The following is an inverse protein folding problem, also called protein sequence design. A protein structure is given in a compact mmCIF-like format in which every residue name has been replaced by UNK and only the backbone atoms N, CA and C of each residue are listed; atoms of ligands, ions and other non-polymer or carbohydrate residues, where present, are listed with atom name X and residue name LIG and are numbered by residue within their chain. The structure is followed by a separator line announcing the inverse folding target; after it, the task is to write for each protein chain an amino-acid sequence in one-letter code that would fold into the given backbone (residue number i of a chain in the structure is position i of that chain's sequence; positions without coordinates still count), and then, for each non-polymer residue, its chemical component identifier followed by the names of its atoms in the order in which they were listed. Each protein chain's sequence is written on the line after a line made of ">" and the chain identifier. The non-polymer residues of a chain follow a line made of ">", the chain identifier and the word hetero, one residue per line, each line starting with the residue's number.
data_IF_787988758873
#
_entry.id   IF_787988758873
#
_cell.length_a   1.000
_cell.length_b   1.000
_cell.length_c   1.000
_cell.angle_alpha   90.00
_cell.angle_beta   90.00
_cell.angle_gamma   90.00
#
_symmetry.space_group_name_H-M   'P 1'
#
loop_
_entity.id
_entity.type
_entity.pdbx_description
1 polymer ?
#
# COMPACT_ATOMS: atom_id res chain seq x y z
N UNK A 1 32.30 20.20 35.45
CA UNK A 1 30.72 19.53 34.94
C UNK A 1 30.44 19.54 33.83
N UNK A 2 29.27 18.65 33.63
CA UNK A 2 28.99 18.41 32.37
C UNK A 2 27.60 19.25 31.70
N UNK A 3 27.38 19.56 30.52
CA UNK A 3 26.64 21.03 30.53
C UNK A 3 26.45 20.13 29.03
N UNK A 4 24.49 19.80 28.78
CA UNK A 4 24.22 19.43 27.02
C UNK A 4 24.53 21.05 26.64
N UNK A 5 24.63 21.16 25.49
CA UNK A 5 24.49 22.08 24.31
C UNK A 5 23.19 21.71 23.52
N UNK A 6 22.62 23.05 23.65
CA UNK A 6 20.99 22.87 23.02
C UNK A 6 20.95 22.42 21.27
N UNK A 7 22.03 23.01 20.94
CA UNK A 7 21.70 21.99 19.15
C UNK A 7 23.20 21.37 19.44
N UNK A 8 23.50 20.63 18.83
CA UNK A 8 23.85 19.19 18.68
C UNK A 8 24.89 19.10 17.57
N UNK A 9 24.58 20.26 16.44
CA UNK A 9 25.58 21.06 14.69
C UNK A 9 25.82 22.25 15.22
N UNK A 10 25.97 22.70 16.63
CA UNK A 10 27.10 24.06 16.89
C UNK A 10 28.48 23.22 17.42
N UNK A 11 29.02 23.37 16.74
CA UNK A 11 30.76 23.02 16.79
C UNK A 11 31.22 23.95 18.00
N UNK A 12 30.92 25.65 18.03
CA UNK A 12 31.46 26.55 18.59
C UNK A 12 30.46 26.77 19.11
N UNK A 13 29.65 26.37 20.52
CA UNK A 13 28.65 26.79 21.36
C UNK A 13 28.78 27.99 22.28
N UNK A 14 28.56 28.80 21.96
CA UNK A 14 28.34 30.42 22.85
C UNK A 14 27.68 29.56 24.49
N UNK A 15 27.53 30.84 25.04
CA UNK A 15 27.25 31.25 26.58
C UNK A 15 25.83 30.83 26.57
N UNK A 16 24.99 31.06 25.63
CA UNK A 16 23.50 30.89 25.59
C UNK A 16 23.17 29.80 24.62
N UNK A 17 24.05 29.18 24.17
CA UNK A 17 23.40 27.87 23.60
C UNK A 17 23.98 26.51 24.15
N UNK A 18 24.28 26.67 25.68
CA UNK A 18 24.13 25.64 26.42
C UNK A 18 23.14 26.06 27.84
N UNK A 19 22.91 24.35 27.60
CA UNK A 19 22.06 24.59 28.69
C UNK A 19 21.89 25.04 30.54
N UNK A 20 21.33 25.25 31.24
CA UNK A 20 21.63 26.04 32.60
C UNK A 20 21.76 24.85 33.76
N UNK A 21 21.18 23.77 33.66
CA UNK A 21 21.25 22.60 34.91
C UNK A 21 22.13 21.68 34.06
N UNK A 22 23.31 21.24 34.97
CA UNK A 22 24.02 20.05 34.57
C UNK A 22 25.00 19.54 35.03
N UNK A 23 25.44 18.47 35.00
CA UNK A 23 26.03 17.26 36.37
C UNK A 23 27.45 17.81 36.62
N UNK A 24 27.69 17.60 37.92
CA UNK A 24 28.61 18.21 38.48
C UNK A 24 29.43 16.42 38.52
N UNK A 25 30.62 15.94 38.09
CA UNK A 25 31.05 14.37 37.53
C UNK A 25 32.41 14.67 37.78
N UNK A 26 32.79 13.60 38.37
CA UNK A 26 34.24 13.05 38.65
C UNK A 26 34.98 12.58 37.49
N UNK A 27 35.79 12.70 37.20
CA UNK A 27 36.78 11.69 36.16
C UNK A 27 37.73 10.59 36.53
N UNK A 28 36.93 9.49 36.22
CA UNK A 28 37.34 8.34 36.83
C UNK A 28 38.77 7.44 35.58
N UNK A 29 38.92 8.56 34.70
CA UNK A 29 39.97 7.51 33.93
C UNK A 29 40.35 8.69 32.53
N UNK A 30 41.53 8.81 32.06
CA UNK A 30 41.30 9.57 30.56
C UNK A 30 42.78 8.88 29.67
N UNK A 31 42.66 8.40 28.91
CA UNK A 31 43.29 7.11 28.21
C UNK A 31 43.51 8.24 26.68
N UNK A 32 44.29 8.09 26.24
CA UNK A 32 45.10 9.35 25.16
C UNK A 32 44.69 8.01 24.25
N UNK A 33 44.05 7.98 22.97
CA UNK A 33 43.93 7.62 21.68
C UNK A 33 45.29 7.74 20.68
N UNK A 34 45.58 6.48 19.70
CA UNK A 34 46.98 6.78 18.71
C UNK A 34 46.31 8.17 17.73
N UNK A 35 45.19 8.23 17.79
CA UNK A 35 44.44 9.18 16.41
C UNK A 35 44.67 10.86 17.46
N UNK A 36 44.79 10.87 18.48
CA UNK A 36 44.94 12.15 18.90
C UNK A 36 44.08 12.94 19.98
N UNK A 37 43.17 11.72 19.89
CA UNK A 37 41.79 11.92 20.76
C UNK A 37 41.95 11.40 22.13
N UNK A 38 40.80 12.00 23.33
CA UNK A 38 41.55 11.65 24.40
C UNK A 38 39.94 11.02 25.09
N UNK A 39 39.78 9.72 25.00
CA UNK A 39 38.63 9.41 25.65
C UNK A 39 38.79 9.60 27.24
N UNK A 40 37.44 9.99 28.18
CA UNK A 40 37.44 10.40 28.92
C UNK A 40 36.20 9.73 29.65
N UNK A 41 36.33 9.11 30.78
CA UNK A 41 35.24 8.17 31.24
C UNK A 41 35.27 8.93 33.41
N UNK A 42 34.19 9.40 33.04
CA UNK A 42 33.27 10.50 34.09
C UNK A 42 32.00 9.79 34.80
N UNK A 43 31.91 9.74 35.94
CA UNK A 43 31.30 9.58 36.95
C UNK A 43 30.28 11.07 36.95
N UNK A 44 29.09 10.81 37.16
CA UNK A 44 27.92 12.19 37.24
C UNK A 44 27.25 11.53 38.70
N UNK A 45 27.89 13.01 39.88
CA UNK A 45 27.99 12.84 41.23
C UNK A 45 26.48 13.72 41.26
N UNK A 46 26.43 14.81 40.98
CA UNK A 46 25.13 15.73 41.62
C UNK A 46 24.89 16.65 40.48
N UNK A 47 23.61 17.07 40.48
CA UNK A 47 23.21 18.28 40.06
C UNK A 47 23.14 19.13 39.92
N UNK A 48 23.51 20.36 39.34
CA UNK A 48 23.86 21.38 39.53
C UNK A 48 23.31 23.13 38.89
N UNK A 49 22.88 23.81 39.02
CA UNK A 49 22.30 24.94 37.97
C UNK A 49 23.47 26.24 38.30
N UNK A 50 24.17 26.31 36.96
CA UNK A 50 24.96 27.58 36.79
C UNK A 50 24.07 28.47 36.63
N UNK A 51 25.03 29.24 37.56
CA UNK A 51 24.23 30.70 38.27
C UNK A 51 25.11 31.92 37.58
N UNK A 52 26.54 32.07 37.09
CA UNK A 52 27.17 32.60 35.73
C UNK A 52 27.91 31.81 35.35
N UNK A 53 27.96 31.88 34.10
CA UNK A 53 28.82 31.24 32.71
C UNK A 53 29.83 32.09 32.04
N UNK A 54 30.95 32.30 32.46
CA UNK A 54 32.16 33.29 31.57
C UNK A 54 32.74 32.39 30.59
N UNK A 55 32.94 33.02 29.16
CA UNK A 55 33.84 32.22 28.19
C UNK A 55 35.32 33.08 28.20
N UNK A 56 36.01 31.99 28.34
CA UNK A 56 37.71 32.86 28.51
C UNK A 56 38.59 32.72 26.81
N UNK A 57 37.82 32.31 26.07
CA UNK A 57 38.41 31.97 24.82
C UNK A 57 39.08 30.28 24.38
N UNK A 58 39.41 29.88 25.79
CA UNK A 58 39.77 28.20 25.98
C UNK A 58 39.13 27.16 26.65
N UNK A 59 38.19 27.63 27.95
CA UNK A 59 37.31 27.01 27.97
C UNK A 59 36.21 28.02 28.68
N UNK A 60 35.19 26.93 29.00
CA UNK A 60 33.90 27.67 29.82
C UNK A 60 34.27 27.65 31.66
N UNK A 61 34.13 28.91 32.48
CA UNK A 61 34.21 29.03 33.44
C UNK A 61 32.74 28.93 34.22
N UNK A 62 32.25 28.23 35.21
CA UNK A 62 31.21 28.57 35.61
C UNK A 62 30.64 28.82 37.23
N UNK A 63 30.25 29.21 37.77
CA UNK A 63 29.47 29.53 39.30
C UNK A 63 28.72 28.10 38.83
N UNK A 64 28.34 27.40 40.00
CA UNK A 64 27.38 26.41 39.99
C UNK A 64 26.56 26.57 41.16
N UNK A 65 25.43 25.82 41.41
CA UNK A 65 24.71 25.60 43.03
C UNK A 65 24.41 24.58 42.68
N UNK A 66 24.56 23.22 43.59
CA UNK A 66 23.80 22.13 43.96
C UNK A 66 21.94 22.29 43.64
N UNK A 67 21.46 21.44 43.33
CA UNK A 67 20.09 20.95 43.50
C UNK A 67 19.91 19.96 44.18
N UNK A 68 19.31 20.43 45.10
CA UNK A 68 18.91 20.05 46.25
C UNK A 68 17.36 19.49 45.65
N UNK A 69 17.28 17.82 45.86
CA UNK A 69 15.66 17.68 45.76
C UNK A 69 14.91 17.35 47.13
N UNK A 70 13.58 17.92 47.24
CA UNK A 70 13.28 17.98 48.60
C UNK A 70 12.71 17.14 49.06
N UNK A 71 12.63 16.45 50.31
CA UNK A 71 12.02 15.38 50.92
C UNK A 71 10.97 15.89 50.84
N UNK A 72 9.56 14.28 50.38
CA UNK A 72 8.14 14.13 50.57
C UNK A 72 7.91 13.21 51.26
N UNK A 73 6.51 13.03 51.86
CA UNK A 73 6.25 12.00 52.25
C UNK A 73 6.16 10.72 51.51
N UNK A 74 6.68 9.96 52.50
CA UNK A 74 7.67 8.58 52.43
C UNK A 74 6.68 7.48 51.70
N UNK A 75 5.17 7.74 52.04
CA UNK A 75 4.36 7.08 51.69
C UNK A 75 3.81 6.77 50.43
N UNK A 76 3.46 7.77 49.35
CA UNK A 76 3.21 8.16 48.24
C UNK A 76 4.44 7.71 47.61
N UNK A 77 5.49 8.11 47.82
CA UNK A 77 7.13 7.62 47.01
C UNK A 77 6.96 6.36 47.19
N UNK A 78 7.13 5.32 48.30
CA UNK A 78 7.59 4.28 48.09
C UNK A 78 6.29 3.46 46.94
N UNK A 79 5.33 3.91 46.70
CA UNK A 79 4.09 3.08 45.91
C UNK A 79 4.72 3.78 44.38
N UNK A 80 5.14 5.18 44.23
CA UNK A 80 5.52 5.26 43.15
C UNK A 80 6.69 4.32 42.39
N UNK A 81 8.04 4.12 43.55
CA UNK A 81 8.52 3.63 43.71
C UNK A 81 9.06 2.36 42.76
N UNK A 82 7.70 1.39 44.09
CA UNK A 82 7.57 0.34 43.42
C UNK A 82 6.63 -0.36 42.05
N UNK A 83 5.79 1.25 41.49
CA UNK A 83 5.51 1.28 39.75
C UNK A 83 6.18 1.35 39.16
N UNK A 84 7.08 2.03 38.99
CA UNK A 84 7.72 2.62 38.08
C UNK A 84 8.94 1.44 37.86
N UNK A 85 9.51 0.73 38.71
CA UNK A 85 10.37 -0.60 38.97
C UNK A 85 8.81 -1.87 38.37
N UNK A 86 8.21 -1.62 38.20
CA UNK A 86 7.28 -2.61 37.67
C UNK A 86 7.22 -2.88 36.67
N UNK A 87 7.07 -1.09 36.10
CA UNK A 87 6.62 -0.60 34.84
C UNK A 87 8.50 -0.71 33.68
N UNK A 88 9.40 -0.29 34.39
CA UNK A 88 10.64 -0.64 33.50
C UNK A 88 10.97 -2.14 33.72
N UNK A 89 10.55 -2.98 34.47
CA UNK A 89 10.27 -4.86 33.82
C UNK A 89 9.65 -4.91 32.66
N UNK A 90 8.16 -4.29 32.84
CA UNK A 90 7.90 -4.41 31.37
C UNK A 90 8.22 -3.71 30.19
N UNK A 91 9.07 -2.63 30.48
CA UNK A 91 9.46 -2.40 29.53
C UNK A 91 10.67 -3.19 28.92
N UNK A 92 11.92 -3.60 30.23
CA UNK A 92 13.08 -4.29 29.34
C UNK A 92 12.96 -5.42 28.89
N UNK A 93 11.60 -5.99 29.27
CA UNK A 93 10.99 -7.30 28.53
C UNK A 93 10.61 -7.08 26.74
N UNK A 94 9.92 -6.22 26.74
CA UNK A 94 10.07 -5.68 25.07
C UNK A 94 11.31 -5.33 24.43
N UNK A 95 12.01 -4.63 25.17
CA UNK A 95 13.44 -3.64 25.29
C UNK A 95 14.61 -4.44 25.08
N UNK A 96 14.53 -5.51 23.88
CA UNK A 96 15.83 -6.75 24.51
C UNK A 96 17.42 -6.02 24.05
N UNK A 97 17.42 -4.66 23.91
CA UNK A 97 18.75 -4.11 23.84
C UNK A 97 19.11 -3.61 25.18
N UNK A 98 18.47 -4.09 26.19
CA UNK A 98 19.30 -3.46 27.57
C UNK A 98 19.42 -4.77 28.25
N UNK A 99 20.07 -5.28 28.96
CA UNK A 99 20.91 -6.23 29.47
C UNK A 99 20.21 -6.59 31.22
N UNK A 100 18.94 -7.95 30.79
CA UNK A 100 18.12 -7.95 32.33
C UNK A 100 18.74 -7.79 33.60
N UNK A 101 20.56 -8.01 33.54
CA UNK A 101 20.71 -7.64 34.92
C UNK A 101 20.65 -5.92 35.32
N UNK A 102 20.57 -5.08 34.48
CA UNK A 102 20.10 -3.68 34.70
C UNK A 102 18.92 -3.80 35.80
N UNK A 103 18.07 -4.36 35.78
CA UNK A 103 16.52 -4.77 37.05
C UNK A 103 17.30 -5.40 38.24
N UNK A 104 18.15 -6.28 38.37
CA UNK A 104 18.82 -6.34 39.56
C UNK A 104 18.99 -5.29 40.12
N UNK A 105 20.06 -4.65 39.55
CA UNK A 105 20.77 -3.46 40.18
C UNK A 105 19.29 -2.04 40.48
N UNK A 106 19.01 -2.02 39.82
CA UNK A 106 17.61 -1.12 40.13
C UNK A 106 16.70 -1.67 41.51
N UNK A 107 16.55 -2.97 41.22
CA UNK A 107 16.05 -3.22 42.69
C UNK A 107 16.49 -3.30 44.26
N UNK A 108 17.89 -2.95 43.83
CA UNK A 108 19.13 -2.89 45.11
C UNK A 108 19.22 -0.96 45.29
N UNK A 109 18.47 -0.27 44.17
CA UNK A 109 18.47 1.60 44.98
C UNK A 109 17.73 1.38 45.78
N UNK A 110 17.70 2.09 46.97
CA UNK A 110 17.25 2.58 48.23
C UNK A 110 16.43 3.73 47.67
N UNK A 111 17.67 4.88 47.06
CA UNK A 111 17.12 6.17 46.72
C UNK A 111 16.44 6.12 45.66
N UNK A 112 15.66 6.98 45.75
CA UNK A 112 14.58 7.35 44.31
C UNK A 112 15.24 8.23 43.73
N UNK A 113 16.05 9.36 44.12
CA UNK A 113 16.33 10.11 43.23
C UNK A 113 17.17 9.18 42.07
N UNK A 114 18.17 8.65 42.36
CA UNK A 114 18.76 7.62 41.84
C UNK A 114 18.51 6.79 41.03
N UNK A 115 17.42 6.09 41.57
CA UNK A 115 16.18 5.51 40.66
C UNK A 115 15.86 5.83 39.68
N UNK A 116 15.69 6.98 39.71
CA UNK A 116 14.93 7.97 38.07
C UNK A 116 16.24 8.31 37.73
N UNK A 117 17.51 8.77 37.47
CA UNK A 117 18.26 8.97 36.87
C UNK A 117 18.88 7.33 36.35
N UNK A 118 18.53 6.39 37.00
CA UNK A 118 19.38 5.33 36.24
C UNK A 118 17.92 4.69 35.45
N UNK A 119 17.00 5.08 35.55
CA UNK A 119 16.25 4.52 34.54
C UNK A 119 16.24 5.48 33.08
N UNK A 120 16.23 6.63 33.47
CA UNK A 120 16.76 7.80 32.36
C UNK A 120 17.44 7.59 31.51
N UNK A 121 18.68 7.13 32.00
CA UNK A 121 19.82 6.57 31.54
C UNK A 121 19.68 5.72 30.68
N UNK A 122 19.02 4.56 31.30
CA UNK A 122 18.77 3.47 30.12
C UNK A 122 17.69 3.51 28.90
N UNK A 123 16.99 4.45 29.46
CA UNK A 123 15.83 4.91 28.08
C UNK A 123 16.17 5.47 27.22
N UNK A 124 15.77 5.78 25.75
CA UNK A 124 16.41 6.31 24.50
C UNK A 124 15.45 7.66 24.22
N UNK A 125 15.62 8.42 25.52
CA UNK A 125 15.06 9.91 25.67
C UNK A 125 15.74 10.99 24.40
N UNK A 126 14.90 11.69 23.96
CA UNK A 126 15.30 12.43 23.38
C UNK A 126 16.29 13.67 24.55
N UNK A 127 17.03 14.53 23.60
CA UNK A 127 17.83 15.58 24.53
C UNK A 127 17.17 16.28 25.39
N UNK A 128 15.63 16.91 24.55
CA UNK A 128 14.87 17.81 25.26
C UNK A 128 14.60 16.87 27.08
N UNK A 129 13.97 15.87 26.32
CA UNK A 129 13.50 15.03 27.54
C UNK A 129 14.35 14.92 28.37
N UNK A 130 15.41 14.35 27.96
CA UNK A 130 16.80 14.06 29.03
C UNK A 130 16.94 15.83 29.71
N UNK A 131 17.21 16.48 29.55
CA UNK A 131 17.30 17.73 30.00
C UNK A 131 16.14 18.15 30.79
N UNK A 132 15.08 17.53 30.32
CA UNK A 132 13.65 18.13 31.47
C UNK A 132 13.66 17.12 32.62
N UNK A 133 14.28 16.10 32.77
CA UNK A 133 14.41 15.05 33.34
C UNK A 133 15.42 15.29 34.40
N UNK A 134 16.59 16.30 33.96
CA UNK A 134 17.58 16.81 34.87
C UNK A 134 17.14 18.05 35.53
N UNK A 135 15.81 18.99 34.71
CA UNK A 135 15.56 20.37 35.79
C UNK A 135 15.19 19.74 36.97
N UNK A 136 14.07 18.60 36.29
CA UNK A 136 13.16 18.39 37.34
C UNK A 136 13.84 18.28 39.01
N UNK A 137 13.27 19.42 39.80
CA UNK A 137 13.90 18.86 41.37
C UNK A 137 12.94 18.08 41.98
N UNK A 138 11.74 17.75 41.94
CA UNK A 138 10.99 16.95 42.81
C UNK A 138 10.98 15.69 42.10
N UNK A 139 11.31 14.88 42.88
CA UNK A 139 11.18 12.95 42.88
C UNK A 139 10.60 12.31 41.93
N UNK A 140 9.19 13.26 42.49
CA UNK A 140 7.56 12.00 42.40
C UNK A 140 7.62 12.99 40.85
N UNK A 141 7.70 14.11 40.53
CA UNK A 141 7.04 14.66 39.16
C UNK A 141 7.85 13.97 38.34
N UNK A 142 9.46 13.71 38.05
CA UNK A 142 9.99 13.38 37.66
C UNK A 142 9.68 11.48 37.18
N UNK A 143 9.72 10.80 38.16
CA UNK A 143 9.31 9.89 38.26
C UNK A 143 7.97 9.29 37.51
N UNK A 144 7.13 10.13 37.77
CA UNK A 144 5.96 9.97 36.68
C UNK A 144 6.26 10.53 35.93
N UNK A 145 6.72 11.64 35.04
CA UNK A 145 7.31 11.79 33.71
C UNK A 145 7.79 10.98 33.12
N UNK A 146 8.92 9.82 33.71
CA UNK A 146 9.36 8.52 33.58
C UNK A 146 8.65 7.86 32.83
N UNK A 147 7.57 7.38 33.81
CA UNK A 147 6.61 6.46 33.88
C UNK A 147 6.00 6.90 32.72
N UNK A 148 5.19 8.12 32.45
CA UNK A 148 4.45 8.56 30.90
C UNK A 148 5.38 7.92 29.70
N UNK A 149 6.53 8.35 29.85
CA UNK A 149 7.48 7.97 28.50
C UNK A 149 7.95 6.37 28.78
N UNK A 150 7.82 5.41 29.25
CA UNK A 150 8.09 4.15 29.48
C UNK A 150 6.35 3.64 28.67
N UNK A 151 5.48 4.43 29.07
CA UNK A 151 4.08 3.66 28.44
C UNK A 151 4.43 3.92 27.31
N UNK A 152 4.39 5.07 26.48
CA UNK A 152 4.22 5.69 25.21
C UNK A 152 5.23 4.85 24.50
N UNK A 153 6.76 4.16 25.08
CA UNK A 153 7.35 3.35 24.00
C UNK A 153 7.35 1.99 24.17
N UNK A 154 6.11 1.48 25.31
CA UNK A 154 5.95 0.11 25.32
C UNK A 154 4.55 0.39 24.40
N UNK A 155 4.07 1.13 24.46
CA UNK A 155 2.68 1.04 22.84
C UNK A 155 3.31 1.04 21.72
N UNK A 156 4.43 1.74 21.36
CA UNK A 156 5.16 2.10 19.98
C UNK A 156 6.04 0.28 19.89
N UNK A 157 6.07 -0.28 21.37
CA UNK A 157 6.94 -1.58 20.76
C UNK A 157 6.08 -2.72 20.35
N UNK A 158 4.65 -2.57 20.93
CA UNK A 158 4.06 -3.61 20.74
C UNK A 158 3.43 -3.10 19.13
N UNK A 159 2.94 -2.16 18.93
CA UNK A 159 2.64 -1.67 17.55
C UNK A 159 3.53 -2.26 16.97
N UNK A 160 5.01 -2.25 16.78
CA UNK A 160 5.79 -2.49 15.63
C UNK A 160 6.08 -4.34 16.11
N UNK A 161 5.79 -5.16 17.38
CA UNK A 161 6.06 -6.13 17.48
C UNK A 161 4.52 -6.69 16.42
N UNK A 162 3.43 -6.42 16.81
CA UNK A 162 2.43 -6.88 15.71
C UNK A 162 2.88 -6.71 14.57
N UNK A 163 3.44 -5.35 13.88
CA UNK A 163 3.84 -5.51 12.54
C UNK A 163 4.48 -6.31 12.17
N UNK A 164 5.71 -6.66 12.47
CA UNK A 164 6.71 -7.68 12.61
C UNK A 164 5.76 -9.05 12.02
N UNK A 165 4.96 -8.98 13.29
CA UNK A 165 4.89 -10.66 13.51
C UNK A 165 3.47 -10.91 12.08
N UNK A 166 3.15 -9.91 11.58
CA UNK A 166 2.41 -9.76 10.12
C UNK A 166 3.04 -10.07 9.09
N UNK A 167 4.13 -9.05 8.87
CA UNK A 167 5.36 -9.39 7.98
C UNK A 167 5.36 -10.18 8.33
N UNK A 168 6.00 -11.18 9.29
CA UNK A 168 6.53 -12.97 9.09
C UNK A 168 5.45 -13.74 8.85
N UNK A 169 4.08 -13.50 9.06
CA UNK A 169 3.39 -14.64 8.77
C UNK A 169 3.02 -14.35 7.31
N UNK A 170 2.62 -12.89 6.66
CA UNK A 170 2.87 -12.86 4.93
C UNK A 170 4.08 -13.33 4.07
N UNK A 171 5.18 -13.22 4.80
CA UNK A 171 6.57 -13.55 4.46
C UNK A 171 7.01 -15.66 4.62
N UNK A 172 6.11 -16.20 5.17
CA UNK A 172 6.03 -17.54 5.48
C UNK A 172 5.20 -18.33 4.61
N UNK A 173 3.97 -17.57 4.44
CA UNK A 173 2.89 -17.69 3.55
C UNK A 173 3.52 -17.66 2.41
N UNK A 174 4.24 -16.64 1.56
CA UNK A 174 4.70 -16.26 0.42
C UNK A 174 5.42 -17.07 -0.22
N UNK A 175 6.47 -17.47 0.79
CA UNK A 175 7.80 -18.38 0.61
C UNK A 175 7.18 -19.64 0.48
N UNK A 176 6.39 -20.08 1.42
CA UNK A 176 5.46 -21.68 0.86
C UNK A 176 4.48 -21.79 -0.28
N UNK A 177 4.10 -20.90 -0.49
CA UNK A 177 3.49 -21.05 -1.77
C UNK A 177 4.34 -20.88 -3.22
N UNK A 178 5.45 -20.07 -2.91
CA UNK A 178 6.23 -20.08 -3.85
C UNK A 178 7.05 -21.56 -4.01
N UNK A 179 7.37 -21.95 -2.68
CA UNK A 179 7.34 -23.41 -3.06
C UNK A 179 6.89 -24.52 -3.76
N UNK A 180 5.47 -24.19 -2.75
CA UNK A 180 4.86 -25.37 -3.25
C UNK A 180 4.46 -25.14 -4.69
N UNK A 181 4.32 -24.06 -5.21
CA UNK A 181 4.33 -24.03 -6.81
C UNK A 181 5.39 -24.54 -7.98
N UNK A 182 6.92 -24.53 -7.08
CA UNK A 182 8.11 -24.87 -8.06
C UNK A 182 8.04 -26.47 -7.72
N UNK A 183 7.46 -26.91 -6.88
CA UNK A 183 7.06 -28.27 -6.48
C UNK A 183 6.11 -28.97 -7.74
N UNK A 184 5.11 -27.88 -7.77
CA UNK A 184 3.61 -28.79 -9.06
C UNK A 184 4.73 -28.58 -10.34
N UNK A 185 5.52 -27.43 -10.41
CA UNK A 185 6.12 -27.65 -11.81
C UNK A 185 6.81 -28.74 -12.10
N UNK A 186 7.43 -29.17 -11.30
CA UNK A 186 8.27 -30.24 -11.56
C UNK A 186 7.81 -31.29 -10.97
N UNK A 187 6.68 -31.47 -10.58
CA UNK A 187 5.66 -32.67 -10.46
C UNK A 187 5.41 -32.88 -11.83
N UNK A 188 4.52 -32.15 -12.35
CA UNK A 188 3.81 -31.92 -13.75
C UNK A 188 5.14 -31.82 -15.08
N UNK A 189 6.48 -31.74 -14.64
CA UNK A 189 7.14 -32.02 -15.77
C UNK A 189 7.65 -33.11 -15.73
N UNK A 190 8.01 -33.78 -14.35
CA UNK A 190 8.35 -35.29 -14.43
C UNK A 190 6.96 -36.40 -14.75
N UNK A 191 5.39 -35.72 -14.87
CA UNK A 191 4.71 -36.72 -15.13
C UNK A 191 4.53 -36.54 -16.92
N UNK A 192 5.30 -35.65 -17.05
CA UNK A 192 5.07 -36.12 -18.90
C UNK A 192 4.18 -35.08 -20.00
N UNK A 193 3.22 -34.35 -18.96
CA UNK A 193 2.14 -33.54 -19.54
C UNK A 193 2.05 -32.10 -19.93
N UNK A 194 3.21 -32.03 -20.58
CA UNK A 194 3.91 -30.94 -21.14
C UNK A 194 4.38 -31.09 -22.61
N UNK A 195 3.74 -32.35 -23.41
CA UNK A 195 3.73 -32.28 -24.69
C UNK A 195 2.89 -31.96 -25.66
N UNK A 196 1.37 -31.97 -24.82
CA UNK A 196 -0.01 -31.93 -25.79
C UNK A 196 -0.78 -31.12 -25.19
N UNK A 197 -0.84 -29.75 -24.57
CA UNK A 197 -1.40 -29.17 -24.23
C UNK A 197 -0.82 -27.58 -24.64
N UNK A 198 -1.22 -27.25 -25.74
CA UNK A 198 -1.45 -25.83 -25.90
C UNK A 198 -1.51 -24.93 -24.84
N UNK A 199 -0.33 -23.94 -24.68
CA UNK A 199 -0.69 -23.12 -23.77
C UNK A 199 -2.04 -22.18 -24.10
N UNK A 200 -3.00 -22.24 -23.26
CA UNK A 200 -4.52 -21.48 -23.53
C UNK A 200 -3.91 -19.95 -23.79
N UNK A 201 -3.33 -19.58 -23.22
CA UNK A 201 -2.86 -18.32 -23.07
C UNK A 201 -1.66 -17.83 -24.80
N UNK A 202 -1.41 -18.82 -25.44
CA UNK A 202 -0.70 -18.48 -26.30
C UNK A 202 -2.22 -18.63 -27.49
N UNK A 203 -3.01 -19.60 -27.53
CA UNK A 203 -3.88 -19.47 -28.12
C UNK A 203 -4.83 -18.61 -28.05
N UNK A 204 -4.98 -17.90 -27.21
CA UNK A 204 -6.14 -16.93 -26.62
C UNK A 204 -5.19 -15.61 -27.50
N UNK A 205 -4.16 -15.34 -27.69
CA UNK A 205 -3.32 -14.31 -28.20
C UNK A 205 -3.52 -14.31 -29.97
N UNK A 206 -2.92 -15.84 -30.06
CA UNK A 206 -3.32 -15.57 -31.91
C UNK A 206 -5.18 -15.50 -31.83
N UNK A 207 -5.61 -15.42 -31.14
CA UNK A 207 -7.24 -15.35 -31.35
C UNK A 207 -7.38 -13.65 -31.13
N UNK A 208 -7.09 -13.19 -30.37
CA UNK A 208 -6.82 -11.74 -30.32
C UNK A 208 -6.08 -10.61 -31.92
N UNK A 209 -4.86 -11.54 -32.09
CA UNK A 209 -4.28 -10.88 -33.26
C UNK A 209 -5.07 -11.58 -34.60
N UNK A 210 -6.03 -12.27 -34.44
CA UNK A 210 -6.21 -12.78 -35.77
C UNK A 210 -8.02 -11.96 -35.89
N UNK A 211 -8.76 -11.54 -34.81
CA UNK A 211 -9.60 -10.74 -34.41
C UNK A 211 -9.96 -9.69 -35.44
N UNK A 212 -8.21 -9.03 -35.61
CA UNK A 212 -8.67 -7.77 -36.91
C UNK A 212 -9.15 -6.49 -35.70
N UNK A 213 -8.97 -6.69 -34.31
CA UNK A 213 -9.55 -5.34 -33.60
C UNK A 213 -9.15 -4.00 -33.35
N UNK A 214 -9.63 -2.88 -33.60
CA UNK A 214 -9.34 -1.76 -33.61
C UNK A 214 -8.18 -1.45 -32.38
N UNK A 215 -7.33 -0.44 -32.67
CA UNK A 215 -6.38 -0.21 -31.69
C UNK A 215 -6.79 -0.12 -29.88
N UNK A 216 -7.50 0.37 -29.53
CA UNK A 216 -8.09 0.76 -28.47
C UNK A 216 -8.28 -0.50 -27.70
N UNK A 217 -9.57 -1.30 -28.72
CA UNK A 217 -10.05 -2.71 -28.15
C UNK A 217 -8.83 -3.68 -27.77
N UNK A 218 -7.47 -3.47 -29.22
CA UNK A 218 -6.43 -4.58 -28.81
C UNK A 218 -6.49 -4.56 -27.48
N UNK A 219 -5.61 -3.29 -27.16
CA UNK A 219 -4.53 -2.38 -26.64
C UNK A 219 -5.70 -2.92 -24.88
N UNK A 220 -6.90 -3.11 -25.11
CA UNK A 220 -7.68 -3.71 -23.77
C UNK A 220 -7.65 -4.71 -23.60
N UNK A 221 -7.86 -5.95 -24.56
CA UNK A 221 -8.25 -7.14 -24.80
C UNK A 221 -6.57 -7.70 -23.93
N UNK A 222 -5.70 -7.34 -25.06
CA UNK A 222 -4.17 -7.73 -25.21
C UNK A 222 -3.81 -7.25 -23.08
N UNK A 223 -4.24 -5.99 -22.38
CA UNK A 223 -4.39 -5.94 -21.29
C UNK A 223 -4.74 -6.77 -20.43
N UNK A 224 -6.09 -6.88 -20.17
CA UNK A 224 -6.91 -8.14 -19.57
C UNK A 224 -6.36 -9.65 -19.89
N UNK A 225 -5.60 -9.95 -21.06
CA UNK A 225 -4.60 -11.12 -21.30
C UNK A 225 -3.52 -11.53 -20.26
N UNK A 226 -2.94 -9.82 -20.23
CA UNK A 226 -1.47 -9.71 -18.93
C UNK A 226 -2.39 -10.16 -17.80
N UNK A 227 -3.12 -9.64 -16.96
CA UNK A 227 -3.74 -9.79 -15.98
C UNK A 227 -4.22 -11.56 -15.73
N UNK A 228 -4.62 -12.66 -16.52
CA UNK A 228 -4.84 -13.44 -16.96
C UNK A 228 -3.72 -14.57 -16.67
N UNK A 229 -2.69 -14.07 -17.13
CA UNK A 229 -1.19 -14.77 -17.15
C UNK A 229 -0.87 -14.93 -15.68
N UNK A 230 -1.37 -13.60 -14.66
CA UNK A 230 -0.80 -13.22 -13.58
C UNK A 230 -1.61 -14.15 -12.47
N UNK A 231 -3.11 -14.66 -12.86
CA UNK A 231 -3.92 -15.21 -12.33
C UNK A 231 -4.12 -16.62 -12.02
N UNK A 232 -4.48 -17.33 -10.59
CA UNK A 232 -4.58 -18.72 -10.97
C UNK A 232 -5.61 -19.25 -11.65
N UNK A 233 -5.30 -20.39 -12.79
CA UNK A 233 -6.28 -20.89 -13.59
C UNK A 233 -7.45 -21.34 -12.69
N UNK A 234 -7.18 -21.50 -11.88
CA UNK A 234 -8.74 -21.99 -11.17
C UNK A 234 -9.57 -20.76 -10.10
N UNK A 235 -9.07 -19.66 -10.46
CA UNK A 235 -10.05 -18.74 -9.94
C UNK A 235 -11.21 -18.33 -10.82
N UNK A 236 -12.20 -18.08 -9.74
CA UNK A 236 -13.37 -17.34 -10.53
C UNK A 236 -13.01 -16.51 -10.93
N UNK A 237 -12.19 -15.40 -10.79
CA UNK A 237 -11.76 -14.29 -11.95
C UNK A 237 -11.11 -14.26 -12.73
N UNK A 238 -10.36 -15.65 -13.05
CA UNK A 238 -9.65 -15.95 -14.64
C UNK A 238 -10.75 -16.37 -15.10
N UNK A 239 -11.59 -17.61 -14.68
CA UNK A 239 -13.00 -17.53 -15.69
C UNK A 239 -13.73 -16.67 -16.47
N UNK A 240 -13.74 -15.22 -15.76
CA UNK A 240 -14.66 -14.08 -15.82
C UNK A 240 -13.62 -13.05 -16.97
N UNK A 241 -12.53 -13.38 -16.97
CA UNK A 241 -11.35 -12.52 -17.72
C UNK A 241 -11.15 -13.26 -19.10
N UNK A 242 -11.55 -14.89 -18.77
CA UNK A 242 -11.36 -15.52 -19.73
C UNK A 242 -12.98 -15.72 -21.00
N UNK A 243 -13.92 -15.37 -20.36
CA UNK A 243 -14.82 -14.98 -20.80
C UNK A 243 -15.24 -13.61 -21.30
N UNK A 244 -14.67 -13.03 -20.71
CA UNK A 244 -14.73 -11.13 -21.59
C UNK A 244 -13.71 -11.41 -22.69
N UNK A 245 -12.99 -12.20 -22.97
CA UNK A 245 -11.53 -11.87 -23.89
C UNK A 245 -12.48 -13.22 -25.08
N UNK A 246 -12.93 -13.88 -24.93
CA UNK A 246 -13.66 -15.10 -25.86
C UNK A 246 -14.96 -13.86 -26.31
N UNK A 247 -15.72 -13.29 -25.91
CA UNK A 247 -16.80 -12.11 -26.01
C UNK A 247 -15.90 -11.13 -27.26
N UNK A 248 -15.29 -10.95 -26.50
CA UNK A 248 -14.47 -9.75 -27.75
C UNK A 248 -13.72 -10.47 -28.66
N UNK A 249 -13.32 -11.56 -29.09
CA UNK A 249 -12.71 -12.00 -29.95
C UNK A 249 -13.99 -12.71 -31.25
N UNK A 250 -15.32 -12.84 -30.71
CA UNK A 250 -16.14 -13.13 -31.30
C UNK A 250 -16.84 -12.10 -31.97
N UNK A 251 -16.81 -10.87 -31.45
CA UNK A 251 -17.30 -9.33 -31.99
C UNK A 251 -16.60 -9.31 -33.46
N UNK A 252 -17.35 -8.93 -34.58
CA UNK A 252 -17.09 -8.86 -36.14
C UNK A 252 -16.14 -7.97 -36.30
N UNK A 253 -15.52 -7.10 -35.75
CA UNK A 253 -14.65 -5.23 -36.06
C UNK A 253 -14.64 -5.49 -37.21
N UNK A 254 -13.74 -6.13 -38.17
CA UNK A 254 -13.36 -5.43 -39.50
C UNK A 254 -13.31 -6.68 -40.24
N UNK A 255 -14.46 -7.53 -40.24
CA UNK A 255 -15.43 -8.61 -40.97
C UNK A 255 -16.89 -7.79 -41.15
N UNK A 256 -16.49 -7.13 -42.90
CA UNK A 256 -18.34 -6.77 -43.38
C UNK A 256 -18.04 -7.87 -44.80
N UNK A 257 -19.98 -8.21 -44.38
CA UNK A 257 -20.13 -8.95 -45.94
C UNK A 257 -20.44 -7.88 -46.94
N UNK A 258 -19.44 -7.84 -48.20
CA UNK A 258 -19.59 -7.09 -49.79
C UNK A 258 -21.23 -7.23 -49.73
N UNK A 259 -21.64 -5.71 -49.78
CA UNK A 259 -22.80 -5.40 -49.71
C UNK A 259 -22.96 -5.30 -51.74
N UNK A 260 -24.63 -5.46 -52.18
CA UNK A 260 -24.60 -5.60 -53.66
C UNK A 260 -26.06 -4.11 -53.45
N UNK A 261 -25.39 -3.35 -54.42
CA UNK A 261 -26.07 -2.14 -54.97
C UNK A 261 -27.20 -2.03 -55.95
N UNK A 262 -27.52 -2.99 -56.38
CA UNK A 262 -28.31 -3.83 -57.70
C UNK A 262 -29.63 -3.56 -57.22
N UNK A 263 -30.23 -2.00 -58.05
CA UNK A 263 -32.06 -1.69 -57.75
C UNK A 263 -32.99 -2.89 -58.51
N UNK A 264 -32.18 -3.48 -59.44
CA UNK A 264 -33.21 -4.24 -60.30
C UNK A 264 -33.26 -5.72 -59.91
N UNK A 265 -31.86 -6.42 -59.50
CA UNK A 265 -32.61 -7.66 -58.51
C UNK A 265 -32.83 -7.06 -57.24
N UNK A 266 -32.98 -6.01 -56.33
CA UNK A 266 -33.66 -5.88 -55.05
C UNK A 266 -34.67 -6.30 -55.55
N UNK A 267 -35.50 -5.03 -56.93
CA UNK A 267 -36.85 -5.38 -56.99
C UNK A 267 -37.15 -7.08 -57.86
N UNK A 268 -36.95 -7.81 -58.47
CA UNK A 268 -36.98 -9.12 -58.23
C UNK A 268 -36.61 -10.07 -57.50
N UNK A 269 -36.36 -9.47 -56.24
CA UNK A 269 -36.36 -10.43 -55.26
C UNK A 269 -37.63 -10.35 -54.24
N UNK A 270 -37.70 -8.94 -54.24
CA UNK A 270 -39.07 -8.19 -52.96
C UNK A 270 -40.26 -8.75 -54.09
N UNK A 271 -40.65 -8.66 -55.40
CA UNK A 271 -41.44 -9.00 -56.46
C UNK A 271 -41.96 -10.88 -56.10
N UNK A 272 -40.64 -11.43 -56.12
CA UNK A 272 -40.65 -12.83 -55.93
C UNK A 272 -40.81 -13.30 -54.09
N UNK A 273 -40.60 -13.01 -53.32
CA UNK A 273 -40.50 -12.92 -51.92
C UNK A 273 -42.05 -12.50 -51.49
N UNK A 274 -42.65 -11.56 -51.99
CA UNK A 274 -44.03 -10.34 -51.56
C UNK A 274 -44.70 -10.42 -52.96
N UNK A 275 -46.49 -11.31 -52.54
CA UNK A 275 -47.16 -10.59 -53.54
C UNK A 275 -47.90 -9.55 -53.31
N UNK A 276 -48.01 -7.97 -54.48
CA UNK A 276 -48.56 -7.17 -53.73
C UNK A 276 -47.57 -6.14 -53.13
N UNK A 277 -48.60 -5.13 -52.43
CA UNK A 277 -47.72 -4.11 -51.57
C UNK A 277 -46.51 -2.87 -52.38
N UNK A 278 -47.61 -2.65 -53.55
CA UNK A 278 -46.54 -1.90 -54.21
C UNK A 278 -45.75 -0.74 -53.93
N UNK A 279 -46.89 0.32 -52.89
CA UNK A 279 -46.49 1.82 -52.17
C UNK A 279 -45.20 1.29 -51.19
N UNK A 280 -45.30 0.09 -50.84
CA UNK A 280 -44.18 -0.32 -50.07
C UNK A 280 -42.70 -1.09 -50.24
N UNK A 281 -42.99 -1.57 -51.68
CA UNK A 281 -41.65 -2.07 -52.54
C UNK A 281 -41.06 -0.88 -52.71
N UNK A 282 -42.15 0.40 -53.58
CA UNK A 282 -41.51 1.36 -53.79
C UNK A 282 -40.53 2.44 -52.66
N UNK A 283 -40.81 2.21 -51.95
CA UNK A 283 -40.33 2.90 -50.85
C UNK A 283 -39.34 2.38 -50.09
N UNK A 284 -39.42 1.27 -50.06
CA UNK A 284 -37.68 0.22 -49.84
C UNK A 284 -37.05 0.46 -51.07
N UNK A 285 -37.05 0.45 -52.25
CA UNK A 285 -36.52 0.91 -53.28
C UNK A 285 -35.51 1.87 -53.76
N UNK A 286 -36.54 3.25 -53.10
CA UNK A 286 -36.22 4.05 -52.74
C UNK A 286 -35.20 4.91 -51.47
N UNK A 287 -35.38 3.92 -50.52
CA UNK A 287 -34.48 3.88 -49.41
C UNK A 287 -33.07 3.10 -49.77
N UNK A 288 -32.94 2.05 -50.33
CA UNK A 288 -31.78 1.02 -51.15
C UNK A 288 -31.42 2.11 -52.47
N UNK A 289 -31.76 2.94 -52.81
CA UNK A 289 -31.17 3.94 -53.97
C UNK A 289 -30.64 4.69 -53.44
N UNK A 290 -30.85 5.24 -52.50
CA UNK A 290 -30.51 6.40 -51.46
C UNK A 290 -29.26 5.84 -50.68
N UNK A 291 -28.98 4.66 -50.16
CA UNK A 291 -28.20 3.97 -49.69
C UNK A 291 -26.85 3.42 -50.15
N UNK A 292 -27.35 3.26 -51.93
CA UNK A 292 -26.30 3.00 -53.12
C UNK A 292 -25.40 3.97 -53.28
N UNK A 293 -25.92 5.32 -52.71
CA UNK A 293 -24.91 6.30 -53.38
C UNK A 293 -24.24 6.49 -51.81
N UNK A 294 -24.60 6.45 -50.77
CA UNK A 294 -24.16 6.57 -49.40
C UNK A 294 -22.82 5.52 -48.88
N UNK A 295 -21.76 5.88 -48.59
CA UNK A 295 -21.30 5.03 -47.18
C UNK A 295 -21.36 4.47 -45.75
N UNK A 296 -22.14 5.45 -45.08
CA UNK A 296 -22.49 5.48 -43.94
C UNK A 296 -23.88 5.88 -44.00
N UNK A 297 -24.55 4.92 -43.40
CA UNK A 297 -25.81 5.54 -43.26
C UNK A 297 -26.41 6.35 -42.07
N UNK A 298 -26.84 7.38 -42.84
CA UNK A 298 -27.13 8.85 -41.89
C UNK A 298 -28.48 8.62 -42.10
N UNK A 299 -29.24 7.87 -42.69
CA UNK A 299 -31.00 8.51 -42.78
C UNK A 299 -32.11 7.60 -41.83
N UNK A 300 -33.25 7.99 -42.23
CA UNK A 300 -33.69 7.41 -40.69
C UNK A 300 -33.97 5.85 -41.32
N UNK A 301 -34.26 5.02 -40.28
CA UNK A 301 -34.64 3.68 -40.21
C UNK A 301 -35.61 3.63 -40.63
N UNK A 302 -35.80 2.37 -41.17
CA UNK A 302 -37.19 1.72 -41.73
C UNK A 302 -37.77 1.14 -40.54
N UNK A 303 -38.97 1.74 -40.92
CA UNK A 303 -40.06 0.85 -39.71
C UNK A 303 -41.18 1.03 -39.94
N UNK A 304 -41.24 -0.79 -40.37
CA UNK A 304 -42.54 -1.61 -40.94
C UNK A 304 -43.51 -1.87 -39.73
N UNK A 305 -44.83 -0.85 -39.95
CA UNK A 305 -45.66 -0.65 -38.97
C UNK A 305 -47.08 -2.19 -39.73
N UNK A 306 -48.27 -2.56 -39.16
CA UNK A 306 -49.20 -3.04 -39.22
C UNK A 306 -49.30 -4.09 -38.32
N UNK A 307 -51.32 -4.97 -38.70
CA UNK A 307 -51.55 -6.17 -38.05
C UNK A 307 -50.55 -7.36 -37.87
N UNK A 308 -50.52 -7.83 -36.65
CA UNK A 308 -49.37 -9.12 -36.85
C UNK A 308 -49.74 -9.99 -37.39
N UNK A 309 -48.50 -10.49 -38.74
CA UNK A 309 -48.92 -11.96 -39.59
C UNK A 309 -48.88 -11.01 -41.33
N UNK A 310 -48.91 -9.72 -41.12
CA UNK A 310 -48.68 -9.15 -42.63
C UNK A 310 -47.01 -9.30 -43.03
N UNK A 311 -46.38 -10.19 -42.98
CA UNK A 311 -45.34 -10.14 -43.53
C UNK A 311 -44.09 -9.46 -43.32
N UNK A 312 -43.83 -8.15 -42.09
CA UNK A 312 -42.92 -7.23 -41.59
C UNK A 312 -41.76 -8.23 -41.41
N UNK A 313 -41.66 -9.25 -40.94
CA UNK A 313 -40.23 -10.26 -40.38
C UNK A 313 -39.92 -10.12 -41.83
N UNK A 314 -40.87 -11.04 -42.80
CA UNK A 314 -40.19 -11.40 -44.09
C UNK A 314 -39.83 -10.25 -45.14
N UNK A 315 -40.41 -9.03 -44.94
CA UNK A 315 -39.56 -8.28 -45.83
C UNK A 315 -38.18 -7.84 -45.08
N UNK A 316 -37.85 -7.68 -43.60
CA UNK A 316 -36.82 -7.36 -43.50
C UNK A 316 -35.50 -8.45 -44.10
N UNK A 317 -35.89 -9.79 -43.98
CA UNK A 317 -35.28 -10.92 -44.68
C UNK A 317 -35.03 -10.96 -46.04
N UNK A 318 -36.37 -10.20 -46.57
CA UNK A 318 -36.08 -10.35 -48.43
C UNK A 318 -35.25 -8.60 -48.57
N UNK A 319 -35.17 -7.77 -47.59
CA UNK A 319 -34.13 -7.11 -47.79
C UNK A 319 -32.79 -6.95 -48.02
N UNK A 320 -32.17 -7.96 -46.60
CA UNK A 320 -30.84 -8.38 -46.24
C UNK A 320 -30.60 -9.69 -47.05
N UNK A 321 -31.34 -10.45 -47.83
CA UNK A 321 -31.06 -10.85 -49.13
C UNK A 321 -30.95 -10.12 -50.26
N UNK A 322 -31.58 -8.97 -51.10
CA UNK A 322 -31.62 -7.99 -52.00
C UNK A 322 -30.24 -7.36 -51.76
N UNK A 323 -29.93 -7.13 -50.38
CA UNK A 323 -28.69 -6.52 -50.64
C UNK A 323 -27.24 -7.22 -49.63
N UNK A 324 -27.29 -9.02 -49.67
CA UNK A 324 -26.23 -9.77 -49.66
C UNK A 324 -25.88 -9.30 -48.09
N UNK A 325 -26.50 -8.96 -47.17
CA UNK A 325 -26.26 -8.80 -46.12
C UNK A 325 -27.09 -10.08 -45.03
N UNK A 326 -26.14 -10.50 -44.03
CA UNK A 326 -26.63 -11.19 -43.20
C UNK A 326 -28.03 -10.64 -42.26
N UNK A 327 -29.15 -11.45 -42.20
CA UNK A 327 -29.91 -11.27 -41.24
C UNK A 327 -29.76 -11.76 -39.78
N UNK A 328 -30.26 -11.00 -39.08
CA UNK A 328 -30.61 -11.15 -37.53
C UNK A 328 -31.78 -10.98 -37.07
N UNK A 329 -32.58 -11.73 -36.61
CA UNK A 329 -33.51 -11.25 -35.78
C UNK A 329 -33.25 -11.15 -34.21
N UNK A 330 -33.96 -9.46 -33.74
CA UNK A 330 -33.66 -9.32 -32.24
C UNK A 330 -35.17 -9.30 -31.78
N UNK A 331 -35.69 -10.05 -30.72
CA UNK A 331 -37.18 -9.58 -30.47
C UNK A 331 -37.24 -8.40 -29.23
N UNK A 332 -37.56 -7.37 -29.63
CA UNK A 332 -37.92 -6.39 -29.04
C UNK A 332 -39.40 -6.72 -27.90
N UNK A 333 -38.81 -7.72 -27.00
CA UNK A 333 -40.69 -7.38 -26.45
C UNK A 333 -40.99 -6.89 -25.73
N UNK A 334 -42.13 -6.39 -25.14
CA UNK A 334 -42.20 -5.89 -23.76
C UNK A 334 -42.65 -6.94 -22.87
N UNK A 335 -41.76 -6.88 -21.78
CA UNK A 335 -42.10 -7.53 -20.60
C UNK A 335 -43.17 -7.22 -20.30
N UNK A 336 -44.79 -7.48 -20.36
CA UNK A 336 -45.87 -7.19 -19.64
C UNK A 336 -45.72 -7.31 -17.95
#
# INVERSE_FOLDING_TARGET
>A
MLVAQKEASTDEPGVNDLFTVGTVASILQMLKLPDGTVKVLVEGLQRARISALSDNGEHFSAKAEYLESPTIDEREQEVLVRTAISQFEGYIKLNKKIPPEVLTSLNSIDDPARLADTIAAHMPLKLADKQSVLEMSDVNERLEYLMAMMESEIDLLQVEKRIRNRVKKQMEKSQREYYLNEQMKAIQKELGEMDDAPDENEALKRKIDAAKMPKEAKEKAEAELQKLKMMSPMSAEATVVRGYIDWMVQVPWNARSKVKKDLRQAQEILDTDHYGLERVKDRILEYLAVQSRVNKIKGPILCLVGPPGVGKTSLGQSIAKATGRKYVSYGAGRRA
#
